data_IF_184816601541
#
_entry.id   IF_184816601541
#
_cell.length_a   1.000
_cell.length_b   1.000
_cell.length_c   1.000
_cell.angle_alpha   90.00
_cell.angle_beta   90.00
_cell.angle_gamma   90.00
#
_symmetry.space_group_name_H-M   'P 1'
#
loop_
_entity.id
_entity.type
_entity.pdbx_description
1 polymer ?
#
# COMPACT_ATOMS: atom_id res chain seq x y z
N UNK A 1 1.76 15.95 -1.85
CA UNK A 1 0.64 14.93 -2.27
C UNK A 1 0.29 14.14 -1.64
N UNK A 2 1.17 13.08 -1.27
CA UNK A 2 1.06 11.61 -0.81
C UNK A 2 0.21 11.59 0.40
N UNK A 3 0.63 12.65 1.27
CA UNK A 3 -0.54 12.29 3.04
C UNK A 3 -1.89 12.18 2.23
N UNK A 4 -2.59 12.83 1.74
CA UNK A 4 -4.58 12.20 1.11
C UNK A 4 -4.67 10.86 0.98
N UNK A 5 -3.56 10.43 0.41
CA UNK A 5 -3.80 9.16 0.00
C UNK A 5 -3.03 7.90 0.85
N UNK A 6 -2.19 8.12 1.68
CA UNK A 6 -1.99 7.04 2.93
C UNK A 6 -3.45 7.12 3.82
N UNK A 7 -3.43 8.60 4.03
CA UNK A 7 -4.97 8.60 5.26
C UNK A 7 -6.13 8.10 4.49
N UNK A 8 -6.46 7.94 3.46
CA UNK A 8 -7.44 7.25 2.51
C UNK A 8 -7.28 6.00 2.85
N UNK A 9 -5.81 5.33 2.70
CA UNK A 9 -5.85 3.70 2.50
C UNK A 9 -5.89 3.08 4.19
N UNK A 10 -5.30 4.26 5.22
CA UNK A 10 -5.73 3.73 6.38
C UNK A 10 -7.14 3.68 7.11
N UNK A 11 -8.27 4.60 6.12
CA UNK A 11 -9.49 4.81 7.19
C UNK A 11 -10.16 4.27 6.05
N UNK A 12 -9.73 3.53 4.85
CA UNK A 12 -10.72 2.43 3.43
C UNK A 12 -10.66 1.14 4.11
N UNK A 13 -9.32 1.04 4.43
CA UNK A 13 -8.92 -0.60 4.56
C UNK A 13 -8.10 -1.13 5.79
N UNK A 14 -8.10 -0.22 6.81
CA UNK A 14 -7.81 -0.36 8.32
C UNK A 14 -6.47 -1.34 8.45
N UNK A 15 -5.74 -0.98 7.18
CA UNK A 15 -3.73 -1.34 7.05
C UNK A 15 -3.22 0.27 7.75
N UNK A 16 -2.06 -0.31 8.33
CA UNK A 16 -0.69 0.47 8.23
C UNK A 16 -0.60 1.53 6.79
N UNK A 17 -0.54 2.40 6.43
CA UNK A 17 0.56 3.14 5.23
C UNK A 17 0.99 4.19 5.36
N UNK A 18 2.46 4.54 5.14
CA UNK A 18 3.50 5.40 5.12
C UNK A 18 4.30 5.58 3.94
N UNK A 19 4.61 6.43 3.73
CA UNK A 19 5.73 6.92 2.83
C UNK A 19 7.08 6.05 2.95
N UNK A 20 7.99 5.03 2.12
CA UNK A 20 8.55 4.28 2.95
C UNK A 20 9.94 4.09 1.98
N UNK A 21 10.05 5.44 1.63
CA UNK A 21 11.64 5.49 0.26
C UNK A 21 10.87 6.45 -0.53
N UNK A 22 12.08 7.03 -1.46
CA UNK A 22 12.07 7.36 -2.74
C UNK A 22 11.92 9.22 -2.39
N UNK A 23 11.89 9.83 -1.16
CA UNK A 23 11.80 10.76 -0.94
C UNK A 23 12.34 11.79 -0.67
N UNK A 24 13.64 11.52 -1.71
CA UNK A 24 14.49 12.23 -2.39
C UNK A 24 14.36 12.96 -3.85
N UNK A 25 13.60 12.18 -4.53
CA UNK A 25 13.56 12.08 -5.60
C UNK A 25 11.49 12.51 -6.27
N UNK A 26 12.11 13.81 -7.03
CA UNK A 26 11.52 14.46 -7.63
C UNK A 26 9.98 13.41 -8.34
N UNK A 27 8.61 13.77 -7.82
CA UNK A 27 7.55 13.34 -8.35
C UNK A 27 7.85 11.66 -8.06
N UNK A 28 8.46 11.57 -7.53
CA UNK A 28 8.75 9.66 -7.25
C UNK A 28 8.35 9.31 -5.79
N UNK A 29 8.15 8.56 -5.20
CA UNK A 29 7.52 8.12 -3.57
C UNK A 29 7.26 6.62 -3.66
N UNK A 30 7.92 6.08 -3.11
CA UNK A 30 7.65 4.60 -2.13
C UNK A 30 6.43 4.66 -0.84
N UNK A 31 5.52 3.85 -1.85
CA UNK A 31 3.94 3.67 -0.38
C UNK A 31 4.59 2.56 0.17
N UNK A 32 4.78 2.23 1.06
CA UNK A 32 4.68 1.20 2.38
C UNK A 32 2.64 0.62 2.51
N UNK A 33 2.76 -0.20 2.26
CA UNK A 33 0.79 -0.91 3.40
C UNK A 33 1.75 -2.42 3.48
N UNK A 34 0.95 -1.98 4.99
CA UNK A 34 1.02 -3.46 5.98
C UNK A 34 -0.25 -3.66 6.42
N UNK A 35 -0.43 -5.05 7.11
CA UNK A 35 -1.46 -5.75 7.55
C UNK A 35 -1.14 -6.65 8.31
N UNK A 36 -1.62 -6.85 9.39
CA UNK A 36 -1.48 -8.46 10.35
C UNK A 36 -3.30 -8.94 9.90
N UNK A 37 -2.94 -10.33 9.99
CA UNK A 37 -4.59 -11.43 9.66
C UNK A 37 -4.05 -12.79 9.91
N UNK A 38 -4.96 -13.32 10.53
CA UNK A 38 -5.13 -14.43 10.81
C UNK A 38 -4.93 -15.50 9.63
N UNK A 39 -5.80 -15.09 8.52
CA UNK A 39 -5.35 -15.81 7.49
C UNK A 39 -5.02 -15.09 5.85
N UNK A 40 -4.14 -15.60 5.71
CA UNK A 40 -3.33 -15.12 4.01
C UNK A 40 -4.73 -14.49 2.87
N UNK A 41 -5.49 -15.13 2.85
CA UNK A 41 -7.05 -14.95 2.22
C UNK A 41 -7.38 -13.52 2.18
N UNK A 42 -7.46 -13.39 3.46
CA UNK A 42 -8.25 -11.95 3.98
C UNK A 42 -7.10 -10.99 3.28
N UNK A 43 -5.73 -11.15 4.19
CA UNK A 43 -4.35 -10.66 3.45
C UNK A 43 -4.27 -10.08 2.45
N UNK A 44 -4.64 -11.14 1.29
CA UNK A 44 -4.26 -10.94 -0.41
C UNK A 44 -5.49 -9.61 -0.73
N UNK A 45 -7.00 -10.70 -0.08
CA UNK A 45 -7.96 -9.57 -0.75
C UNK A 45 -7.74 -7.77 -0.21
N UNK A 46 -7.36 -8.05 1.15
CA UNK A 46 -7.14 -6.02 1.32
C UNK A 46 -6.29 -5.80 0.49
N UNK A 47 -4.72 -5.98 0.54
CA UNK A 47 -4.01 -5.14 -0.35
C UNK A 47 -4.38 -5.33 -1.55
N UNK A 48 -5.03 -6.25 -2.09
CA UNK A 48 -5.48 -6.23 -3.97
C UNK A 48 -6.33 -5.02 -3.56
N UNK A 49 -7.15 -4.80 -2.73
CA UNK A 49 -7.57 -3.22 -2.95
C UNK A 49 -7.21 -2.00 -2.61
N UNK A 50 -6.13 -2.07 -1.75
CA UNK A 50 -5.27 -0.51 -1.60
C UNK A 50 -4.67 -0.58 -2.88
N UNK A 51 -3.58 -1.81 -3.44
CA UNK A 51 -3.40 -1.53 -5.05
C UNK A 51 -4.41 -0.96 -6.08
N UNK A 52 -5.81 -1.29 -6.11
CA UNK A 52 -6.37 -0.99 -6.96
C UNK A 52 -6.88 0.10 -6.87
N UNK A 53 -6.97 0.62 -5.28
CA UNK A 53 -7.20 2.13 -4.85
C UNK A 53 -6.28 2.90 -5.24
N UNK A 54 -4.74 2.76 -5.68
CA UNK A 54 -4.27 3.73 -5.55
C UNK A 54 -4.00 3.75 -7.45
N UNK A 55 -4.07 2.98 -7.86
CA UNK A 55 -3.74 2.45 -9.40
C UNK A 55 -4.83 2.93 -10.16
N UNK A 56 -6.38 3.17 -9.96
CA UNK A 56 -7.49 4.34 -10.07
C UNK A 56 -6.97 5.40 -9.92
N UNK A 57 -6.03 6.39 -9.29
CA UNK A 57 -5.98 7.61 -9.30
C UNK A 57 -5.34 8.08 -10.80
N UNK A 58 -6.09 8.89 -11.67
CA UNK A 58 -5.45 9.83 -12.47
C UNK A 58 -4.22 10.56 -12.67
N UNK A 59 -4.17 10.99 -11.22
CA UNK A 59 -3.36 11.88 -10.83
C UNK A 59 -1.59 11.02 -10.25
N UNK A 60 -1.91 9.57 -10.53
CA UNK A 60 -0.52 8.76 -10.48
C UNK A 60 -0.22 8.32 -11.44
N UNK A 61 0.90 7.62 -12.12
CA UNK A 61 1.05 6.51 -12.24
C UNK A 61 1.63 5.46 -11.65
N UNK A 62 0.91 4.00 -11.54
CA UNK A 62 1.23 3.07 -10.23
C UNK A 62 2.75 2.38 -11.45
N UNK A 63 3.98 2.63 -11.03
CA UNK A 63 5.30 2.03 -11.90
C UNK A 63 5.30 0.64 -11.27
N UNK A 64 5.25 0.11 -9.92
CA UNK A 64 5.75 -1.43 -9.55
C UNK A 64 5.09 -1.44 -8.27
N UNK A 65 4.23 -2.95 -8.36
CA UNK A 65 4.19 -3.27 -6.90
C UNK A 65 4.82 -4.51 -5.91
N UNK A 66 5.47 -4.58 -5.50
CA UNK A 66 6.03 -5.78 -4.37
C UNK A 66 5.34 -6.15 -3.48
N UNK A 67 5.39 -7.50 -3.13
CA UNK A 67 4.65 -8.04 -1.86
C UNK A 67 5.16 -9.03 -1.17
N UNK A 68 5.31 -9.05 -0.03
CA UNK A 68 5.65 -9.84 0.96
C UNK A 68 4.52 -9.96 1.88
N UNK A 69 4.65 -11.55 2.22
CA UNK A 69 3.85 -12.50 3.40
C UNK A 69 4.99 -12.60 4.33
N UNK A 70 4.76 -12.27 5.83
CA UNK A 70 5.31 -12.83 6.44
C UNK A 70 4.59 -14.01 7.81
N UNK A 71 4.88 -15.40 7.14
CA UNK A 71 4.06 -16.56 8.12
C UNK A 71 5.33 -16.72 9.38
N UNK A 72 4.81 -17.96 10.20
CA UNK A 72 5.25 -18.31 11.38
C UNK A 72 6.42 -18.93 10.58
N UNK A 73 6.92 -19.81 9.59
CA UNK A 73 8.06 -19.99 9.14
C UNK A 73 9.06 -19.27 8.28
N UNK A 74 9.12 -17.94 8.35
CA UNK A 74 9.85 -17.15 7.71
C UNK A 74 10.68 -16.07 8.91
#
# INVERSE_FOLDING_TARGET
>A
MIRPILAELQKRFAVNAAEAGDQDLHRRALLGVAMVSAETGHLNEVLDKCERHVAARPELQLLAVRRRIFGPED
#
